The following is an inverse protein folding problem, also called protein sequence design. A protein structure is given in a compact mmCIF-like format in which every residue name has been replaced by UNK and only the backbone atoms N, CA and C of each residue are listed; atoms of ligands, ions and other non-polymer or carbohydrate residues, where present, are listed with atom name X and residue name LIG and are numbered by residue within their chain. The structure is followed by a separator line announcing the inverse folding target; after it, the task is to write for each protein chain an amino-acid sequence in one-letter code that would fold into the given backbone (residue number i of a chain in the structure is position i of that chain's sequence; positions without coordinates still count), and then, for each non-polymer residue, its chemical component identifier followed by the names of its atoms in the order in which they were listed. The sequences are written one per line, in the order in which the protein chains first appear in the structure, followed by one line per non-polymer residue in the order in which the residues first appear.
data_IF_679831709243
#
_entry.id   IF_679831709243
#
_cell.length_a   1.000
_cell.length_b   1.000
_cell.length_c   1.000
_cell.angle_alpha   90.00
_cell.angle_beta   90.00
_cell.angle_gamma   90.00
#
_symmetry.space_group_name_H-M   'P 1'
#
loop_
_entity.id
_entity.type
_entity.pdbx_description
1 polymer ?
#
# COMPACT_ATOMS: atom_id res chain seq x y z
N UNK A 1 -1.39 18.70 27.58
CA UNK A 1 -0.05 18.10 26.48
C UNK A 1 0.19 16.76 26.25
N UNK A 2 -0.81 16.40 26.32
CA UNK A 2 -1.12 14.69 25.75
C UNK A 2 -1.84 14.71 24.32
N UNK A 3 -2.32 15.22 23.78
CA UNK A 3 -3.04 15.39 22.60
C UNK A 3 -2.14 15.26 20.90
N UNK A 4 -0.89 15.83 21.10
CA UNK A 4 -0.29 15.97 20.12
C UNK A 4 0.68 14.00 19.80
N UNK A 5 1.33 13.62 20.88
CA UNK A 5 1.26 12.62 21.11
C UNK A 5 0.63 11.48 20.21
N UNK A 6 -0.76 11.48 20.98
CA UNK A 6 -1.54 10.61 20.17
C UNK A 6 -1.93 10.79 18.66
N UNK A 7 -1.76 11.90 18.21
CA UNK A 7 -2.04 11.94 17.06
C UNK A 7 -0.56 11.77 15.80
N UNK A 8 0.26 11.61 17.01
CA UNK A 8 2.09 11.23 16.20
C UNK A 8 2.06 10.19 16.30
N UNK A 9 1.59 9.30 17.26
CA UNK A 9 1.35 7.45 16.82
C UNK A 9 0.25 6.97 16.13
N UNK A 10 -0.22 7.40 15.81
CA UNK A 10 -1.64 7.61 14.93
C UNK A 10 -1.17 7.59 13.35
N UNK A 11 -0.24 8.75 12.85
CA UNK A 11 0.43 9.02 11.92
C UNK A 11 1.60 7.60 11.52
N UNK A 12 2.18 7.46 12.83
CA UNK A 12 3.03 6.74 12.82
C UNK A 12 2.42 4.84 11.93
N UNK A 13 1.33 4.48 12.60
CA UNK A 13 0.84 2.80 12.39
C UNK A 13 0.63 3.19 10.95
N UNK A 14 -0.39 4.26 10.53
CA UNK A 14 -0.83 4.48 9.27
C UNK A 14 0.24 4.43 8.84
N UNK A 15 1.47 5.38 8.64
CA UNK A 15 3.30 4.73 7.89
C UNK A 15 3.88 3.63 7.69
N UNK A 16 3.00 2.87 8.82
CA UNK A 16 3.65 0.97 9.09
C UNK A 16 2.61 0.17 7.90
N UNK A 17 1.42 0.43 7.96
CA UNK A 17 0.60 0.31 7.11
C UNK A 17 1.00 0.21 5.71
N UNK A 18 1.14 1.38 5.41
CA UNK A 18 1.79 1.86 4.09
C UNK A 18 2.82 0.89 3.48
N UNK A 19 3.48 0.93 4.42
CA UNK A 19 5.06 0.32 4.23
C UNK A 19 5.16 -1.42 4.28
N UNK A 20 3.62 -2.09 4.76
CA UNK A 20 3.66 -3.52 5.05
C UNK A 20 2.73 -3.66 3.28
N UNK A 21 2.02 -3.10 3.25
CA UNK A 21 1.51 -2.82 1.67
C UNK A 21 2.56 -2.70 0.49
N UNK A 22 3.13 -1.73 0.38
CA UNK A 22 4.73 -1.59 -0.26
C UNK A 22 5.50 -2.86 -0.71
N UNK A 23 5.89 -3.48 1.01
CA UNK A 23 6.66 -4.58 0.68
C UNK A 23 5.67 -5.52 0.17
N UNK A 24 4.12 -5.82 0.01
CA UNK A 24 3.49 -7.31 -0.49
C UNK A 24 3.85 -7.25 -1.82
N UNK A 25 3.07 -5.78 -2.43
CA UNK A 25 3.43 -5.18 -3.58
C UNK A 25 4.96 -5.42 -4.19
N UNK A 26 5.72 -5.09 -3.49
CA UNK A 26 7.45 -5.57 -4.00
C UNK A 26 8.02 -7.03 -3.95
N UNK A 27 7.27 -8.19 -3.29
CA UNK A 27 7.04 -9.11 -3.31
C UNK A 27 6.33 -10.05 -4.55
N UNK A 28 5.02 -9.66 -5.04
CA UNK A 28 4.40 -9.78 -5.66
C UNK A 28 5.16 -9.45 -7.05
N UNK A 29 5.43 -8.16 -7.04
CA UNK A 29 6.55 -7.84 -8.51
C UNK A 29 7.68 -9.19 -8.64
N UNK A 30 8.60 -9.36 -7.61
CA UNK A 30 9.46 -10.17 -7.56
C UNK A 30 8.65 -11.67 -8.09
N UNK A 31 7.76 -12.24 -7.81
CA UNK A 31 6.89 -13.24 -7.77
C UNK A 31 6.77 -13.01 -9.40
N UNK A 32 6.03 -12.35 -10.15
CA UNK A 32 5.71 -11.89 -11.07
C UNK A 32 7.35 -11.97 -12.52
N UNK A 33 8.33 -11.43 -11.76
CA UNK A 33 9.68 -11.51 -12.90
C UNK A 33 10.36 -12.67 -12.22
N UNK A 34 10.20 -13.53 -11.62
CA UNK A 34 10.96 -14.60 -11.36
C UNK A 34 10.60 -15.51 -12.78
N UNK A 35 11.58 -15.98 -13.09
CA UNK A 35 11.73 -17.14 -14.49
C UNK A 35 11.28 -18.52 -14.46
N UNK A 36 10.92 -18.86 -13.02
CA UNK A 36 10.30 -20.15 -12.35
C UNK A 36 9.04 -20.16 -12.12
N UNK A 37 8.12 -18.74 -12.11
CA UNK A 37 6.75 -18.56 -11.93
C UNK A 37 6.16 -19.01 -12.91
N UNK A 38 5.25 -20.04 -12.80
CA UNK A 38 4.41 -20.00 -13.79
C UNK A 38 3.25 -19.09 -15.06
N UNK A 39 3.46 -19.20 -15.49
CA UNK A 39 2.20 -18.32 -16.15
C UNK A 39 0.85 -17.67 -15.52
N UNK A 40 0.27 -18.81 -15.20
CA UNK A 40 -0.97 -18.68 -14.87
C UNK A 40 -0.77 -17.68 -12.93
N UNK A 41 0.24 -18.10 -12.38
CA UNK A 41 0.59 -17.91 -11.37
C UNK A 41 0.94 -16.32 -11.16
N UNK A 42 1.89 -16.35 -12.11
CA UNK A 42 2.08 -14.95 -12.06
C UNK A 42 1.29 -13.73 -13.01
N UNK A 43 -0.20 -14.51 -13.69
CA UNK A 43 -1.24 -13.68 -13.90
C UNK A 43 -2.07 -13.30 -13.09
N UNK A 44 -2.47 -13.96 -12.07
CA UNK A 44 -3.84 -13.73 -10.77
C UNK A 44 -3.13 -13.20 -9.92
N UNK A 45 -1.27 -13.24 -9.43
CA UNK A 45 -0.38 -12.26 -8.65
C UNK A 45 -0.73 -10.65 -9.22
N UNK A 46 -0.61 -10.43 -10.19
CA UNK A 46 0.18 -9.81 -11.66
C UNK A 46 -1.86 -9.01 -10.85
N UNK A 47 -3.30 -9.23 -10.88
CA UNK A 47 -4.28 -9.13 -10.82
C UNK A 47 -4.60 -8.97 -9.63
N UNK A 48 -4.51 -9.01 -8.39
CA UNK A 48 -4.08 -9.44 -6.85
C UNK A 48 -3.48 -7.72 -6.59
N UNK A 49 -2.45 -8.33 -7.14
CA UNK A 49 -1.48 -6.67 -6.99
C UNK A 49 -2.17 -5.67 -7.42
N UNK A 50 -2.53 -5.72 -8.10
CA UNK A 50 -3.30 -4.85 -9.19
C UNK A 50 -4.40 -3.86 -8.38
N UNK A 51 -5.60 -5.28 -8.51
CA UNK A 51 -6.62 -4.81 -6.99
C UNK A 51 -6.29 -4.22 -6.10
N UNK A 52 -5.15 -4.81 -5.12
CA UNK A 52 -4.98 -4.47 -3.54
C UNK A 52 -4.21 -2.87 -4.19
N UNK A 53 -3.35 -2.56 -4.92
CA UNK A 53 -2.60 -1.03 -5.44
C UNK A 53 -3.64 -0.15 -5.12
N UNK A 54 -4.79 -0.25 -6.16
CA UNK A 54 -5.95 0.70 -6.72
C UNK A 54 -6.44 0.65 -5.58
N UNK A 55 -6.99 -0.27 -4.79
CA UNK A 55 -8.02 0.17 -3.07
C UNK A 55 -7.39 1.05 -2.37
N UNK A 56 -5.80 0.82 -2.17
CA UNK A 56 -4.72 1.57 -1.63
C UNK A 56 -4.98 2.89 -2.21
N UNK A 57 -4.49 3.18 -3.39
CA UNK A 57 -4.38 4.70 -3.77
C UNK A 57 -5.48 5.45 -3.54
N UNK A 58 -7.22 4.69 -3.87
CA UNK A 58 -8.37 5.03 -3.30
C UNK A 58 -8.54 5.72 -1.87
N UNK A 59 -7.92 5.33 -0.75
CA UNK A 59 -7.65 4.91 0.41
C UNK A 59 -6.76 6.43 0.46
N UNK A 60 -4.99 6.45 0.03
CA UNK A 60 -4.46 7.37 0.02
C UNK A 60 -4.86 9.09 -0.06
N UNK A 61 -5.59 8.82 -1.16
CA UNK A 61 -6.47 10.11 -2.05
C UNK A 61 -7.31 10.45 -0.71
N UNK A 62 -8.35 9.82 -0.29
CA UNK A 62 -8.77 10.39 0.80
C UNK A 62 -8.04 10.84 2.18
N UNK A 63 -6.84 10.03 2.30
CA UNK A 63 -5.87 10.65 3.49
C UNK A 63 -5.30 12.02 3.06
N UNK A 64 -5.02 12.25 1.78
CA UNK A 64 -4.13 13.27 1.45
C UNK A 64 -5.61 14.49 1.41
N UNK A 65 -6.49 14.23 0.87
CA UNK A 65 -7.24 15.52 0.57
C UNK A 65 -7.82 15.36 2.06
N UNK A 66 -7.77 14.70 3.41
CA UNK A 66 -8.02 15.32 4.38
C UNK A 66 -7.14 16.18 5.30
N UNK A 67 -5.94 15.89 4.84
CA UNK A 67 -4.39 16.64 5.63
C UNK A 67 -4.50 17.70 4.83
N UNK A 68 -5.49 18.43 4.12
CA UNK A 68 -5.33 19.55 3.38
C UNK A 68 -4.30 19.89 2.18
N UNK A 69 -4.20 18.65 1.45
CA UNK A 69 -3.65 18.40 0.22
C UNK A 69 -4.71 19.30 -1.02
N UNK A 70 -4.74 20.51 -0.64
CA UNK A 70 -5.59 21.11 -1.98
C UNK A 70 -4.56 20.94 -2.98
N UNK A 71 -5.12 21.04 -3.99
CA UNK A 71 -4.33 21.66 -5.58
C UNK A 71 -4.55 23.15 -5.61
#
# INVERSE_FOLDING_TARGET
MTSLTHMAEDTQDDLRDVQGVLVLLSMALALIAAPTTPVIVARVTAVMAQHTAMAWAEMLDGVIAEQGGDL
#
